data_IF_865954669359
#
_entry.id   IF_865954669359
#
_cell.length_a   1.000
_cell.length_b   1.000
_cell.length_c   1.000
_cell.angle_alpha   90.00
_cell.angle_beta   90.00
_cell.angle_gamma   90.00
#
_symmetry.space_group_name_H-M   'P 1'
#
loop_
_entity.id
_entity.type
_entity.pdbx_description
1 polymer ?
#
# COMPACT_ATOMS: atom_id res chain seq x y z
N UNK A 1 -9.35 12.30 0.63
CA UNK A 1 -10.33 11.99 1.89
C UNK A 1 -10.46 13.90 1.68
N UNK A 2 -11.46 14.13 2.54
CA UNK A 2 -12.36 15.07 2.50
C UNK A 2 -11.86 15.54 3.98
N UNK A 3 -11.59 16.37 4.20
CA UNK A 3 -11.47 17.49 5.35
C UNK A 3 -12.58 16.56 6.64
N UNK A 4 -13.64 16.40 6.11
CA UNK A 4 -14.64 15.65 6.81
C UNK A 4 -14.49 14.41 7.25
N UNK A 5 -14.34 13.63 6.47
CA UNK A 5 -13.54 12.42 7.16
C UNK A 5 -12.53 12.60 8.00
N UNK A 6 -11.43 13.08 7.79
CA UNK A 6 -10.46 13.06 8.62
C UNK A 6 -10.83 13.78 10.00
N UNK A 7 -12.09 14.39 10.36
CA UNK A 7 -12.60 14.84 11.59
C UNK A 7 -13.37 13.53 11.90
N UNK A 8 -13.66 12.81 11.51
CA UNK A 8 -14.47 11.44 11.80
C UNK A 8 -13.62 10.94 12.85
N UNK A 9 -12.15 10.75 12.53
CA UNK A 9 -11.30 9.90 12.94
C UNK A 9 -10.16 10.53 14.15
N UNK A 10 -9.92 11.87 13.57
CA UNK A 10 -9.48 13.15 14.12
C UNK A 10 -10.32 14.52 14.71
N UNK A 11 -11.16 14.29 15.57
CA UNK A 11 -12.39 15.97 16.01
C UNK A 11 -11.22 16.89 16.06
N UNK A 12 -10.35 16.67 16.37
CA UNK A 12 -9.25 18.19 16.60
C UNK A 12 -8.52 18.79 15.63
N UNK A 13 -8.90 18.12 14.81
CA UNK A 13 -8.23 18.55 13.36
C UNK A 13 -8.40 19.72 12.92
N UNK A 14 -7.45 21.06 12.79
CA UNK A 14 -7.69 21.97 11.84
C UNK A 14 -7.92 22.04 10.80
N UNK A 15 -8.49 22.64 10.04
CA UNK A 15 -8.71 23.36 8.59
C UNK A 15 -7.20 23.09 8.07
N UNK A 16 -6.38 24.16 8.94
CA UNK A 16 -5.43 24.27 8.58
C UNK A 16 -4.37 22.96 8.57
N UNK A 17 -3.93 22.32 9.77
CA UNK A 17 -3.40 20.95 9.50
C UNK A 17 -3.70 20.56 8.64
N UNK A 18 -4.72 20.24 8.24
CA UNK A 18 -5.41 19.26 7.24
C UNK A 18 -4.90 19.55 6.00
N UNK A 19 -4.73 20.99 5.39
CA UNK A 19 -4.21 21.68 4.17
C UNK A 19 -2.84 21.11 3.91
N UNK A 20 -1.93 21.92 5.15
CA UNK A 20 -0.59 21.80 5.46
C UNK A 20 -0.60 20.35 5.48
N UNK A 21 -1.07 19.54 5.93
CA UNK A 21 -0.60 17.68 5.51
C UNK A 21 -0.87 17.22 4.10
N UNK A 22 -1.89 17.90 3.59
CA UNK A 22 -2.25 17.60 2.04
C UNK A 22 -0.87 17.94 1.26
N UNK A 23 -0.49 19.52 1.38
CA UNK A 23 0.32 20.01 0.73
C UNK A 23 1.30 19.14 0.82
N UNK A 24 1.63 19.28 2.31
CA UNK A 24 3.27 18.55 2.46
C UNK A 24 2.94 16.83 1.47
N UNK A 25 2.46 15.95 1.52
CA UNK A 25 2.21 15.19 0.70
C UNK A 25 2.07 15.47 -1.27
N UNK A 26 1.29 16.51 -1.34
CA UNK A 26 1.57 16.63 -2.41
C UNK A 26 2.95 16.91 -3.10
N UNK A 27 3.71 17.75 -2.31
CA UNK A 27 4.55 18.75 -2.71
C UNK A 27 5.99 17.93 -2.62
N UNK A 28 6.07 17.21 -1.20
CA UNK A 28 7.03 16.80 -0.64
C UNK A 28 7.19 14.71 -0.79
N UNK A 29 6.02 14.07 -1.87
CA UNK A 29 6.01 12.74 -2.38
C UNK A 29 6.72 12.86 -3.63
N UNK A 30 7.03 11.64 -4.57
CA UNK A 30 7.82 11.83 -5.42
C UNK A 30 7.28 12.14 -6.91
N UNK A 31 5.21 11.81 -6.31
CA UNK A 31 4.78 11.71 -7.35
C UNK A 31 4.68 12.63 -8.64
N UNK A 32 5.09 13.85 -8.34
CA UNK A 32 5.47 14.61 -9.24
C UNK A 32 6.44 14.48 -9.93
N UNK A 33 7.81 14.16 -9.45
CA UNK A 33 8.62 13.24 -10.18
C UNK A 33 8.22 11.71 -11.24
N UNK A 34 7.14 11.05 -10.39
CA UNK A 34 7.40 9.89 -11.20
C UNK A 34 6.42 10.58 -12.53
N UNK A 35 5.48 10.99 -12.47
CA UNK A 35 4.39 11.98 -13.89
C UNK A 35 5.21 12.56 -14.61
N UNK A 36 6.33 12.86 -14.01
CA UNK A 36 7.53 13.20 -15.41
C UNK A 36 8.20 12.29 -16.31
N UNK A 37 8.32 11.35 -15.64
CA UNK A 37 9.00 10.49 -15.93
C UNK A 37 8.95 9.30 -16.23
N UNK A 38 8.16 8.68 -17.51
CA UNK A 38 7.19 8.08 -17.98
C UNK A 38 8.11 6.59 -18.14
N UNK A 39 8.76 6.07 -17.33
CA UNK A 39 9.11 4.49 -17.30
C UNK A 39 8.47 3.31 -16.90
N UNK A 40 8.39 2.20 -16.91
CA UNK A 40 7.64 1.31 -16.90
C UNK A 40 7.52 1.00 -15.62
N UNK A 41 8.61 0.87 -14.63
CA UNK A 41 9.21 1.21 -12.79
C UNK A 41 8.10 2.04 -12.55
N UNK A 42 7.88 3.26 -13.17
CA UNK A 42 7.46 4.61 -12.21
C UNK A 42 6.35 4.45 -12.75
N UNK A 43 5.52 3.50 -13.39
CA UNK A 43 4.29 3.64 -13.61
C UNK A 43 3.85 2.62 -12.80
N UNK A 44 4.30 1.37 -12.28
CA UNK A 44 4.47 0.42 -11.46
C UNK A 44 3.69 0.69 -10.18
N UNK A 45 5.08 1.95 -9.65
CA UNK A 45 4.55 2.45 -8.15
C UNK A 45 3.95 3.09 -8.40
N UNK A 46 3.30 4.08 -9.36
CA UNK A 46 2.23 5.05 -9.31
C UNK A 46 0.79 4.33 -9.23
N UNK A 47 0.45 3.60 -10.07
CA UNK A 47 -0.76 2.53 -9.83
C UNK A 47 -0.64 1.87 -8.67
N UNK A 48 0.47 1.05 -7.98
CA UNK A 48 0.31 0.81 -6.29
C UNK A 48 -0.09 1.55 -5.69
N UNK A 49 0.30 2.83 -5.46
CA UNK A 49 0.21 3.66 -4.69
C UNK A 49 -1.17 4.15 -4.90
N UNK A 50 -2.13 4.38 -6.47
CA UNK A 50 -3.10 4.90 -6.42
C UNK A 50 -4.05 3.89 -5.89
N UNK A 51 -3.97 2.74 -6.25
CA UNK A 51 -4.68 1.08 -6.06
C UNK A 51 -4.73 1.39 -4.44
N UNK A 52 -3.09 1.36 -4.11
CA UNK A 52 -3.95 1.48 -2.25
C UNK A 52 -4.28 2.89 -1.43
N UNK A 53 -4.47 3.63 -1.82
CA UNK A 53 -4.93 4.38 -1.29
C UNK A 53 -6.31 4.96 -1.66
N UNK A 54 -7.15 4.34 -2.77
CA UNK A 54 -8.34 3.80 -2.96
C UNK A 54 -8.60 2.72 -2.01
N UNK A 55 -8.02 1.64 -1.97
CA UNK A 55 -8.52 1.00 -1.18
C UNK A 55 -8.48 1.00 0.31
N UNK A 56 -7.47 1.77 0.79
CA UNK A 56 -7.21 2.55 1.94
C UNK A 56 -8.30 2.93 2.04
N UNK A 57 -8.72 3.73 1.64
CA UNK A 57 -9.67 4.99 1.84
C UNK A 57 -11.16 3.95 1.73
N UNK A 58 -11.34 3.17 1.05
CA UNK A 58 -12.68 2.23 0.88
C UNK A 58 -13.12 1.31 2.47
N UNK A 59 -11.93 1.04 2.70
CA UNK A 59 -11.68 0.08 3.98
C UNK A 59 -11.83 1.10 5.08
N UNK A 60 -11.39 2.26 5.11
CA UNK A 60 -11.74 3.48 6.76
C UNK A 60 -13.02 3.71 5.93
N UNK A 61 -13.72 4.11 5.35
CA UNK A 61 -15.09 4.23 4.90
C UNK A 61 -16.41 2.82 5.02
N UNK A 62 -15.83 2.06 4.87
CA UNK A 62 -16.11 0.46 5.36
C UNK A 62 -16.49 0.78 6.57
N UNK A 63 -15.53 0.90 7.49
CA UNK A 63 -15.21 0.51 8.97
C UNK A 63 -16.16 1.92 9.74
N UNK A 64 -15.92 3.10 8.58
CA UNK A 64 -17.17 3.87 9.16
C UNK A 64 -18.90 4.04 8.93
N UNK A 65 -19.45 2.67 8.12
CA UNK A 65 -20.37 2.44 7.84
C UNK A 65 -20.95 1.69 8.67
N UNK A 66 -22.74 2.44 8.95
CA UNK A 66 -23.47 1.51 9.69
C UNK A 66 -23.96 0.12 9.02
N UNK A 67 -24.10 -0.62 10.07
CA UNK A 67 -24.37 -2.24 10.03
C UNK A 67 -25.72 -2.10 8.86
N UNK A 68 -26.78 -1.08 9.35
CA UNK A 68 -28.19 -1.10 8.78
C UNK A 68 -27.59 -1.19 7.22
N UNK A 69 -26.72 -0.58 6.82
CA UNK A 69 -26.21 -0.15 5.32
C UNK A 69 -25.17 -1.05 5.01
N UNK A 70 -25.44 -2.49 4.99
CA UNK A 70 -25.01 -4.06 4.93
C UNK A 70 -24.25 -3.61 3.37
N UNK A 71 -25.45 -3.36 2.22
CA UNK A 71 -25.05 -3.78 1.10
C UNK A 71 -23.64 -2.51 0.61
N UNK A 72 -24.00 -1.30 1.04
CA UNK A 72 -22.91 -0.03 0.76
C UNK A 72 -21.30 -0.50 1.80
N UNK A 73 -21.94 -1.65 2.79
CA UNK A 73 -20.62 -2.05 3.49
C UNK A 73 -19.53 -3.07 2.62
N UNK A 74 -20.21 -4.14 2.10
CA UNK A 74 -20.04 -5.24 1.52
C UNK A 74 -19.06 -4.94 0.10
N UNK A 75 -19.54 -4.07 -0.74
CA UNK A 75 -19.71 -3.14 -1.59
C UNK A 75 -17.76 -2.62 -1.44
N UNK A 76 -17.74 -1.87 -0.61
CA UNK A 76 -16.28 -1.25 0.13
C UNK A 76 -15.67 -1.96 0.47
N UNK A 77 -15.63 -2.98 0.94
CA UNK A 77 -15.05 -4.22 1.36
C UNK A 77 -14.58 -5.07 -0.12
N UNK A 78 -15.66 -5.59 -0.71
CA UNK A 78 -15.06 -6.30 -1.78
C UNK A 78 -14.12 -5.22 -2.67
N UNK A 79 -14.43 -3.96 -3.26
CA UNK A 79 -13.25 -3.31 -4.12
C UNK A 79 -12.17 -2.77 -3.40
N UNK A 80 -12.21 -2.23 -2.14
CA UNK A 80 -11.48 -2.01 -1.02
C UNK A 80 -10.01 -3.04 -1.01
N UNK A 81 -10.48 -4.57 -0.66
CA UNK A 81 -9.75 -5.44 -0.73
C UNK A 81 -9.02 -6.19 -2.07
N UNK A 82 -9.62 -5.76 -3.14
CA UNK A 82 -9.67 -5.87 -4.57
C UNK A 82 -8.13 -4.70 -5.39
N UNK A 83 -8.43 -3.43 -4.41
CA UNK A 83 -7.32 -2.42 -5.01
C UNK A 83 -6.36 -2.92 -3.85
N UNK A 84 -6.49 -3.63 -3.02
CA UNK A 84 -4.75 -3.42 -2.04
C UNK A 84 -4.93 -4.64 -2.29
N UNK A 85 -5.03 -6.38 -2.69
CA UNK A 85 -4.68 -7.08 -3.89
C UNK A 85 -3.91 -7.07 -4.66
N UNK A 86 -4.36 -6.26 -5.76
CA UNK A 86 -3.67 -6.07 -6.91
C UNK A 86 -2.46 -5.16 -6.67
N UNK A 87 -2.16 -4.34 -5.90
CA UNK A 87 -1.04 -3.16 -5.12
C UNK A 87 0.02 -5.04 -5.39
N UNK A 88 -0.31 -6.21 -5.01
CA UNK A 88 1.05 -7.19 -5.23
C UNK A 88 1.48 -7.18 -6.39
N UNK A 89 0.38 -7.28 -7.41
CA UNK A 89 0.70 -7.28 -8.95
C UNK A 89 2.00 -6.41 -9.75
N UNK A 90 1.61 -5.06 -8.62
CA UNK A 90 2.43 -3.54 -8.86
C UNK A 90 3.42 -3.79 -8.47
N UNK A 91 3.48 -3.58 -6.80
CA UNK A 91 4.64 -3.52 -6.13
C UNK A 91 4.63 -4.16 -4.92
N UNK A 92 5.08 -5.44 -4.85
CA UNK A 92 4.85 -6.58 -4.40
C UNK A 92 4.99 -6.17 -2.33
N UNK A 93 6.24 -4.95 -2.23
CA UNK A 93 6.12 -4.41 -0.74
C UNK A 93 5.37 -3.85 -0.18
N UNK A 94 4.76 -3.09 -1.15
CA UNK A 94 3.37 -2.30 -1.11
C UNK A 94 2.76 -3.38 -0.14
N UNK A 95 2.36 -4.51 -0.97
CA UNK A 95 1.37 -4.98 0.46
C UNK A 95 1.83 -5.22 1.65
N UNK A 96 2.51 -4.63 2.23
CA UNK A 96 3.10 -4.70 3.55
C UNK A 96 1.85 -3.65 4.11
N UNK A 97 1.37 -3.11 3.60
CA UNK A 97 0.25 -1.64 3.84
C UNK A 97 -1.29 -2.43 4.23
N UNK A 98 -1.03 -3.71 3.36
CA UNK A 98 -2.83 -4.83 3.83
C UNK A 98 -2.87 -4.58 5.75
N UNK A 99 -1.60 -5.11 6.47
CA UNK A 99 -1.50 -4.64 7.60
C UNK A 99 -2.18 -3.69 8.23
N UNK A 100 -2.73 -2.66 7.73
CA UNK A 100 -3.56 -1.78 8.33
C UNK A 100 -5.01 -2.30 8.16
N UNK A 101 -5.35 -2.93 7.63
CA UNK A 101 -6.52 -3.67 7.99
C UNK A 101 -6.89 -3.84 9.30
N UNK A 102 -5.71 -4.88 10.19
CA UNK A 102 -6.16 -5.27 11.51
C UNK A 102 -6.10 -3.86 12.30
N UNK A 103 -5.76 -2.47 12.82
CA UNK A 103 -6.30 -1.90 13.31
C UNK A 103 -7.30 -1.46 13.05
N UNK A 104 -8.12 -0.88 11.47
CA UNK A 104 -9.00 -0.79 11.01
C UNK A 104 -10.18 -1.10 11.16
N UNK A 105 -10.05 -2.42 11.33
CA UNK A 105 -11.42 -3.75 11.62
C UNK A 105 -11.39 -4.12 13.13
N UNK A 106 -10.04 -3.92 13.64
CA UNK A 106 -10.26 -4.69 14.90
C UNK A 106 -11.60 -4.09 15.72
N UNK A 107 -11.60 -2.83 15.90
CA UNK A 107 -12.83 -2.63 17.06
C UNK A 107 -14.33 -3.16 16.80
N UNK A 108 -14.68 -2.82 15.03
CA UNK A 108 -15.40 -3.49 14.73
C UNK A 108 -16.02 -5.16 14.73
N UNK A 109 -14.86 -5.92 14.00
CA UNK A 109 -14.80 -7.46 14.02
C UNK A 109 -14.69 -8.05 15.60
N UNK A 110 -13.47 -7.88 16.01
CA UNK A 110 -12.65 -8.06 17.06
C UNK A 110 -13.34 -7.91 18.34
N UNK A 111 -13.52 -6.63 18.43
CA UNK A 111 -13.81 -6.02 19.47
C UNK A 111 -15.28 -6.03 19.68
N UNK A 112 -16.09 -6.01 18.97
CA UNK A 112 -17.61 -6.30 19.20
C UNK A 112 -18.16 -7.36 18.41
N UNK A 113 -16.85 -8.82 18.62
CA UNK A 113 -16.91 -9.66 18.15
C UNK A 113 -17.72 -10.16 17.11
N UNK A 114 -18.11 -9.60 16.23
CA UNK A 114 -18.88 -9.55 15.01
C UNK A 114 -18.25 -10.55 14.26
N UNK A 115 -17.46 -11.41 14.12
CA UNK A 115 -17.36 -12.82 13.59
C UNK A 115 -18.01 -13.60 13.49
N UNK A 116 -18.35 -13.51 14.74
CA UNK A 116 -19.50 -14.89 15.07
C UNK A 116 -20.27 -15.13 14.82
N UNK A 117 -21.00 -13.83 14.00
CA UNK A 117 -22.43 -13.69 13.42
C UNK A 117 -22.32 -14.06 12.05
N UNK A 118 -23.59 -14.74 11.72
CA UNK A 118 -23.55 -14.81 9.81
C UNK A 118 -23.37 -13.82 9.42
N UNK A 119 -23.82 -12.86 9.78
CA UNK A 119 -23.18 -11.46 8.66
C UNK A 119 -21.98 -11.01 8.79
N UNK A 120 -21.41 -11.13 10.25
CA UNK A 120 -20.32 -10.81 9.76
C UNK A 120 -18.92 -11.96 9.32
N UNK A 121 -19.52 -13.19 9.05
CA UNK A 121 -18.56 -13.96 8.14
C UNK A 121 -18.68 -13.62 6.61
N UNK A 122 -20.18 -13.47 6.31
CA UNK A 122 -20.83 -13.15 5.19
C UNK A 122 -19.45 -11.44 4.78
N UNK A 123 -19.44 -10.50 5.80
CA UNK A 123 -18.49 -9.45 5.29
C UNK A 123 -16.57 -9.90 5.22
N UNK A 124 -16.54 -10.80 6.89
CA UNK A 124 -14.93 -11.36 6.30
C UNK A 124 -14.71 -12.07 5.03
N UNK A 125 -15.81 -13.17 4.42
CA UNK A 125 -16.22 -13.38 2.86
C UNK A 125 -15.59 -12.72 2.21
N UNK A 126 -16.53 -11.19 1.89
CA UNK A 126 -16.26 -10.16 1.03
C UNK A 126 -14.99 -9.44 1.11
N UNK A 127 -14.61 -9.72 2.12
CA UNK A 127 -13.01 -9.23 2.25
C UNK A 127 -11.98 -10.08 2.09
N UNK A 128 -11.66 -11.07 2.47
CA UNK A 128 -10.96 -11.99 1.90
C UNK A 128 -11.02 -12.85 0.14
N UNK A 129 -12.40 -12.42 -0.05
CA UNK A 129 -12.28 -13.51 -1.43
C UNK A 129 -11.55 -12.89 -2.56
N UNK A 130 -11.27 -11.10 -2.70
CA UNK A 130 -10.94 -10.70 -3.52
C UNK A 130 -9.33 -10.94 -3.18
N UNK A 131 -8.82 -11.22 -2.35
CA UNK A 131 -7.41 -10.89 -2.35
C UNK A 131 -7.14 -12.59 -2.73
N UNK A 132 -7.74 -13.07 -2.13
CA UNK A 132 -7.49 -14.88 -2.57
C UNK A 132 -7.18 -14.89 -3.84
N UNK A 133 -8.57 -14.23 -4.96
CA UNK A 133 -8.95 -14.46 -6.27
C UNK A 133 -7.63 -13.84 -7.05
N UNK A 134 -7.41 -13.04 -6.53
CA UNK A 134 -5.67 -11.68 -6.93
C UNK A 134 -4.93 -12.49 -6.94
N UNK A 135 -4.96 -13.68 -5.62
CA UNK A 135 -3.43 -14.35 -4.78
C UNK A 135 -3.28 -15.47 -6.15
N UNK A 136 -4.48 -16.27 -6.16
CA UNK A 136 -4.81 -17.72 -6.87
C UNK A 136 -4.04 -17.37 -7.90
N UNK A 137 -4.39 -16.00 -8.84
CA UNK A 137 -4.77 -15.62 -10.39
C UNK A 137 -3.10 -15.00 -10.42
N UNK A 138 -2.32 -14.37 -9.26
CA UNK A 138 -0.81 -14.08 -9.32
C UNK A 138 0.04 -15.60 -9.72
N UNK A 139 -0.20 -16.19 -8.44
CA UNK A 139 0.46 -17.21 -8.17
C UNK A 139 0.36 -18.22 -9.24
N UNK A 140 -0.62 -18.37 -10.20
CA UNK A 140 -0.86 -19.11 -11.00
C UNK A 140 -0.12 -18.32 -12.37
N UNK A 141 0.03 -17.65 -12.54
CA UNK A 141 0.44 -16.70 -14.13
C UNK A 141 2.23 -16.69 -13.50
N UNK A 142 2.68 -16.38 -12.14
CA UNK A 142 3.89 -16.70 -11.94
C UNK A 142 4.32 -18.15 -12.22
N UNK A 143 3.72 -19.43 -11.93
CA UNK A 143 3.74 -20.85 -12.18
C UNK A 143 4.13 -20.74 -13.83
N UNK A 144 2.72 -20.32 -14.87
CA UNK A 144 2.76 -20.45 -15.89
C UNK A 144 4.05 -19.99 -16.97
N UNK A 145 4.66 -18.93 -16.18
CA UNK A 145 5.95 -17.64 -16.80
C UNK A 145 7.09 -18.34 -16.01
N UNK A 146 7.57 -18.59 -14.97
CA UNK A 146 8.41 -18.69 -14.35
C UNK A 146 8.68 -20.48 -13.77
N UNK A 147 7.82 -21.10 -13.89
CA UNK A 147 8.35 -22.46 -13.40
C UNK A 147 7.81 -22.62 -11.90
N UNK A 148 7.72 -21.34 -11.15
CA UNK A 148 7.33 -21.08 -9.56
C UNK A 148 6.32 -20.47 -9.23
N UNK A 149 5.22 -20.56 -8.90
CA UNK A 149 4.18 -19.40 -7.63
C UNK A 149 4.64 -18.58 -7.06
N UNK A 150 5.89 -18.57 -6.71
CA UNK A 150 7.06 -17.88 -5.77
C UNK A 150 7.66 -17.18 -6.09
N UNK A 151 7.97 -17.12 -8.12
CA UNK A 151 8.91 -16.53 -8.49
C UNK A 151 8.31 -15.33 -8.82
N UNK A 152 8.73 -14.09 -8.83
CA UNK A 152 7.84 -12.57 -9.17
C UNK A 152 8.89 -12.54 -10.71
N UNK A 153 9.97 -13.09 -11.04
CA UNK A 153 10.98 -13.08 -12.82
C UNK A 153 11.85 -11.96 -12.10
N UNK A 154 12.43 -11.51 -10.67
CA UNK A 154 13.54 -10.93 -10.55
C UNK A 154 14.48 -11.16 -11.21
N UNK A 155 14.94 -12.90 -11.07
CA UNK A 155 15.80 -13.49 -11.79
C UNK A 155 16.25 -13.30 -13.07
N UNK A 156 15.28 -12.55 -14.04
CA UNK A 156 15.05 -12.26 -15.35
C UNK A 156 15.00 -11.21 -15.42
N UNK A 157 15.29 -10.21 -14.71
CA UNK A 157 15.71 -8.33 -14.93
C UNK A 157 16.96 -8.38 -15.50
N UNK A 158 16.88 -7.44 -16.87
CA UNK A 158 18.18 -7.13 -17.85
C UNK A 158 18.38 -5.85 -16.93
N UNK A 159 19.36 -6.27 -15.85
CA UNK A 159 19.83 -4.85 -15.05
C UNK A 159 21.54 -4.97 -15.25
N UNK A 160 22.05 -4.08 -15.09
CA UNK A 160 23.55 -4.19 -15.50
C UNK A 160 24.15 -4.99 -14.06
N UNK A 161 23.04 -5.54 -12.93
CA UNK A 161 23.77 -5.89 -11.95
C UNK A 161 23.39 -7.31 -12.18
N UNK A 162 23.94 -8.79 -11.46
CA UNK A 162 23.65 -9.85 -11.41
C UNK A 162 22.54 -9.87 -10.30
N UNK A 163 21.32 -10.30 -11.05
CA UNK A 163 20.15 -10.48 -9.76
C UNK A 163 20.37 -11.72 -9.29
N UNK A 164 20.99 -12.60 -9.89
CA UNK A 164 20.53 -14.15 -9.75
C UNK A 164 21.13 -14.70 -8.15
N UNK A 165 22.13 -13.59 -7.90
CA UNK A 165 22.79 -13.95 -6.76
C UNK A 165 22.25 -13.25 -5.75
N UNK A 166 20.90 -13.11 -5.22
CA UNK A 166 20.22 -12.25 -4.34
C UNK A 166 20.53 -13.19 -3.09
N UNK A 167 21.30 -12.64 -2.21
CA UNK A 167 20.70 -13.42 -0.96
C UNK A 167 20.07 -12.45 0.26
N UNK A 168 19.45 -13.65 1.22
CA UNK A 168 18.75 -12.53 2.09
C UNK A 168 20.32 -11.89 3.59
N UNK A 169 20.56 -10.96 3.65
CA UNK A 169 21.97 -10.99 4.33
C UNK A 169 20.89 -9.73 5.61
N UNK A 170 20.83 -10.38 6.91
CA UNK A 170 20.21 -9.65 8.08
C UNK A 170 21.15 -8.39 8.43
N UNK A 171 22.42 -8.50 8.29
CA UNK A 171 23.75 -7.60 8.77
C UNK A 171 23.70 -6.21 8.03
N UNK A 172 22.48 -6.74 6.74
CA UNK A 172 22.50 -5.48 5.55
C UNK A 172 21.82 -4.40 6.31
N UNK A 173 20.29 -5.31 6.68
CA UNK A 173 18.94 -4.61 7.35
C UNK A 173 19.00 -3.43 8.17
N UNK A 174 20.17 -3.46 9.45
CA UNK A 174 20.64 -2.50 10.35
C UNK A 174 20.76 -0.39 9.63
N UNK A 175 21.87 -1.26 8.69
CA UNK A 175 22.39 0.16 8.37
C UNK A 175 21.47 0.48 7.01
N UNK A 176 20.71 -0.39 6.27
CA UNK A 176 20.02 0.01 5.19
C UNK A 176 19.10 0.96 6.39
N UNK A 177 17.77 -0.01 6.85
CA UNK A 177 17.10 1.15 7.59
C UNK A 177 17.64 2.44 8.07
N UNK A 178 18.65 2.38 8.97
CA UNK A 178 19.05 3.57 9.54
C UNK A 178 19.22 4.91 8.03
N UNK A 179 20.16 4.13 6.86
CA UNK A 179 20.63 5.20 6.02
C UNK A 179 18.80 5.83 5.33
N UNK A 180 18.02 4.81 4.98
CA UNK A 180 16.82 5.01 4.22
C UNK A 180 15.66 5.86 5.38
N UNK A 181 16.19 5.86 6.67
CA UNK A 181 14.81 6.87 7.54
C UNK A 181 16.15 7.81 8.69
N UNK A 182 17.42 7.80 8.44
CA UNK A 182 18.22 8.96 9.35
C UNK A 182 19.33 9.53 8.69
N UNK A 183 19.73 8.91 7.45
CA UNK A 183 20.96 9.80 6.59
C UNK A 183 20.56 11.07 6.49
N UNK A 184 21.11 12.16 6.74
CA UNK A 184 20.68 13.23 5.81
C UNK A 184 21.19 13.30 4.54
N UNK A 185 20.89 13.75 3.69
CA UNK A 185 21.44 14.38 2.68
C UNK A 185 22.90 15.55 2.23
N UNK A 186 23.25 15.08 1.76
CA UNK A 186 24.54 15.93 1.79
C UNK A 186 24.19 17.23 1.04
N UNK A 187 24.62 18.59 1.81
CA UNK A 187 24.30 19.61 0.95
C UNK A 187 25.49 20.17 -0.30
N UNK A 188 24.97 20.31 -0.97
CA UNK A 188 26.09 20.90 -1.94
C UNK A 188 25.33 22.42 -2.81
N UNK A 189 26.68 23.10 -3.29
CA UNK A 189 26.28 23.99 -3.66
C UNK A 189 25.40 25.18 -5.06
N UNK A 190 25.23 23.76 -5.73
CA UNK A 190 24.39 24.26 -7.29
C UNK A 190 23.24 22.87 -6.63
N UNK A 191 22.13 23.92 -7.56
CA UNK A 191 20.93 23.11 -8.02
C UNK A 191 20.73 21.61 -8.21
N UNK A 192 20.55 20.60 -7.25
CA UNK A 192 19.00 20.82 -6.56
C UNK A 192 19.76 21.03 -5.08
N UNK A 193 21.02 21.54 -4.87
CA UNK A 193 21.32 21.37 -3.46
C UNK A 193 21.68 20.50 -2.89
N UNK A 194 21.11 19.53 -2.83
CA UNK A 194 21.54 18.00 -2.14
C UNK A 194 21.82 16.97 -3.31
N UNK A 195 22.93 16.36 -2.70
CA UNK A 195 23.11 15.08 -3.16
C UNK A 195 23.18 13.78 -2.53
N UNK A 196 22.63 13.01 -3.46
CA UNK A 196 23.36 11.28 -2.89
C UNK A 196 23.83 11.27 -2.45
N UNK A 197 23.99 10.62 -1.00
CA UNK A 197 25.38 9.98 -0.57
C UNK A 197 25.52 8.71 -1.09
N UNK A 198 26.40 8.51 -2.07
CA UNK A 198 27.09 7.21 -2.45
C UNK A 198 27.37 6.54 -1.31
N UNK A 199 26.72 5.73 -0.96
CA UNK A 199 27.16 4.57 -0.31
C UNK A 199 27.87 2.74 -0.98
#
# INVERSE_FOLDING_TARGET
FSFGAVRRWFPQASAAAYLLAVAAVALGSQFYYLLLRPYIYEYAILCGAALLMLGLWLWLSAASTPVEKRGALVVKLVFGSLCVALVAGCRPQMELFAFLAVPIFWPRYIGQKRLRSRAGAGEAAAFLLPVVLVATGLMWYNAARFGSPFDFGANYNLTGNDMTQRGFNAVRIGPAVFTSLFELPSWQGVFPFLRETDV
#
